data_IF_221808216571
#
_entry.id   IF_221808216571
#
_cell.length_a   1.000
_cell.length_b   1.000
_cell.length_c   1.000
_cell.angle_alpha   90.00
_cell.angle_beta   90.00
_cell.angle_gamma   90.00
#
_symmetry.space_group_name_H-M   'P 1'
#
loop_
_entity.id
_entity.type
_entity.pdbx_description
1 polymer ?
#
# COMPACT_ATOMS: atom_id res chain seq x y z
N UNK A 1 2.68 3.45 4.60
CA UNK A 1 1.69 3.26 5.44
C UNK A 1 0.83 4.40 6.25
N UNK A 2 1.49 4.99 7.19
CA UNK A 2 0.94 6.18 7.85
C UNK A 2 0.97 7.70 7.19
N UNK A 3 2.37 7.58 6.52
CA UNK A 3 2.48 9.19 5.78
C UNK A 3 1.28 9.11 4.68
N UNK A 4 0.95 8.18 3.94
CA UNK A 4 0.22 8.10 3.10
C UNK A 4 -1.28 8.41 3.11
N UNK A 5 -1.76 7.70 4.58
CA UNK A 5 -2.84 7.65 4.57
C UNK A 5 -2.94 9.21 5.22
N UNK A 6 -2.27 10.30 5.42
CA UNK A 6 -2.49 11.38 6.36
C UNK A 6 -1.93 12.50 5.04
N UNK A 7 -1.43 12.15 3.63
CA UNK A 7 -1.50 12.32 2.31
C UNK A 7 -2.53 12.56 1.65
N UNK A 8 -3.25 11.20 1.60
CA UNK A 8 -4.77 11.21 1.23
C UNK A 8 -5.92 11.80 2.00
N UNK A 9 -5.31 12.00 3.29
CA UNK A 9 -6.31 12.72 3.91
C UNK A 9 -6.33 14.17 3.46
N UNK A 10 -5.53 15.15 3.40
CA UNK A 10 -5.07 16.19 2.68
C UNK A 10 -6.01 16.36 1.48
N UNK A 11 -5.64 15.95 0.84
CA UNK A 11 -6.05 16.25 -0.37
C UNK A 11 -7.69 15.50 -0.69
N UNK A 12 -7.99 14.77 0.17
CA UNK A 12 -9.67 14.42 0.10
C UNK A 12 -10.29 15.79 0.99
N UNK A 13 -9.67 16.60 2.18
CA UNK A 13 -10.20 17.56 2.32
C UNK A 13 -10.19 18.97 1.68
N UNK A 14 -9.14 19.14 0.33
CA UNK A 14 -8.92 20.06 -0.36
C UNK A 14 -9.71 19.95 -1.05
N UNK A 15 -10.13 18.24 -1.50
CA UNK A 15 -11.35 18.35 -2.82
C UNK A 15 -12.55 18.17 -2.13
N UNK A 16 -13.00 18.43 -0.85
CA UNK A 16 -14.13 18.38 -0.25
C UNK A 16 -14.80 19.60 -0.25
N UNK A 17 -13.56 20.41 0.05
CA UNK A 17 -13.44 22.24 0.19
C UNK A 17 -13.84 22.83 -0.98
N UNK A 18 -13.15 22.35 -2.19
CA UNK A 18 -13.56 22.72 -3.50
C UNK A 18 -14.46 22.42 -4.13
N UNK A 19 -15.25 21.36 -3.67
CA UNK A 19 -16.37 20.85 -4.20
C UNK A 19 -17.62 21.49 -3.22
N UNK A 20 -17.40 21.57 -2.19
CA UNK A 20 -18.23 22.50 -1.62
C UNK A 20 -17.98 24.08 -2.34
N UNK A 21 -17.53 24.57 -3.03
CA UNK A 21 -17.07 25.93 -2.98
C UNK A 21 -17.63 26.26 -4.90
N UNK A 22 -17.62 24.63 -5.28
CA UNK A 22 -18.27 24.82 -7.04
C UNK A 22 -19.74 24.14 -6.66
N UNK A 23 -20.32 23.91 -5.22
CA UNK A 23 -21.71 23.65 -5.57
C UNK A 23 -21.85 22.48 -5.80
N UNK A 24 -20.82 21.35 -5.68
CA UNK A 24 -21.02 19.67 -6.09
C UNK A 24 -20.87 19.42 -4.99
N UNK A 25 -22.30 18.71 -4.88
CA UNK A 25 -22.82 18.78 -3.50
C UNK A 25 -22.43 17.27 -3.43
N UNK A 26 -22.35 16.21 -3.84
CA UNK A 26 -22.03 14.86 -4.37
C UNK A 26 -20.97 14.40 -4.08
N UNK A 27 -19.75 14.92 -4.81
CA UNK A 27 -18.50 14.97 -4.36
C UNK A 27 -18.15 15.09 -3.27
N UNK A 28 -18.61 16.78 -2.96
CA UNK A 28 -18.65 16.64 -1.01
C UNK A 28 -18.82 15.46 -0.40
N UNK A 29 -19.73 14.81 -0.47
CA UNK A 29 -20.29 13.61 0.64
C UNK A 29 -19.51 12.69 0.19
N UNK A 30 -19.00 12.55 -1.03
CA UNK A 30 -17.78 11.38 -0.86
C UNK A 30 -16.68 11.14 -0.51
N UNK A 31 -16.20 13.10 -0.79
CA UNK A 31 -14.95 13.17 0.20
C UNK A 31 -15.01 13.13 1.47
N UNK A 32 -16.06 13.70 2.54
CA UNK A 32 -16.39 13.07 3.23
C UNK A 32 -16.58 12.06 4.03
N UNK A 33 -16.72 11.13 3.24
CA UNK A 33 -17.07 9.85 4.09
C UNK A 33 -15.65 9.61 3.75
N UNK A 34 -14.74 9.88 2.69
CA UNK A 34 -13.30 9.08 2.35
C UNK A 34 -12.26 9.26 3.67
N UNK A 35 -12.80 10.59 3.75
CA UNK A 35 -12.09 11.24 5.38
C UNK A 35 -12.16 10.36 6.44
N UNK A 36 -13.81 10.31 6.98
CA UNK A 36 -14.02 9.46 8.10
C UNK A 36 -13.53 8.26 7.86
N UNK A 37 -13.83 7.15 6.43
CA UNK A 37 -12.52 6.32 6.48
C UNK A 37 -11.31 6.48 7.22
N UNK A 38 -10.41 7.60 6.33
CA UNK A 38 -9.20 7.78 6.62
C UNK A 38 -8.94 7.61 8.11
N UNK A 39 -9.97 8.58 9.02
CA UNK A 39 -9.46 8.42 10.43
C UNK A 39 -9.65 7.21 10.97
N UNK A 40 -10.53 6.36 10.64
CA UNK A 40 -10.96 5.46 11.12
C UNK A 40 -9.81 4.36 11.39
N UNK A 41 -9.09 4.49 10.04
CA UNK A 41 -7.86 3.42 9.78
C UNK A 41 -7.06 3.94 10.76
N UNK A 42 -6.41 4.73 10.70
CA UNK A 42 -5.36 6.11 11.42
C UNK A 42 -5.70 5.76 13.09
N UNK A 43 -7.09 6.01 13.05
CA UNK A 43 -7.37 5.64 15.16
C UNK A 43 -6.86 3.99 14.90
N UNK A 44 -7.11 3.17 14.28
CA UNK A 44 -6.94 1.49 14.82
C UNK A 44 -5.22 1.12 14.53
N UNK A 45 -4.53 2.26 13.99
CA UNK A 45 -2.83 2.29 13.60
C UNK A 45 -2.24 3.05 14.96
N UNK A 46 -2.92 3.98 15.10
CA UNK A 46 -2.28 4.75 16.94
C UNK A 46 -2.88 3.80 17.87
N UNK A 47 -4.05 2.34 17.98
CA UNK A 47 -4.25 1.65 18.79
C UNK A 47 -3.12 0.91 19.02
N UNK A 48 -3.10 0.28 17.55
CA UNK A 48 -1.78 -0.54 17.45
C UNK A 48 -0.40 -0.04 18.13
N UNK A 49 -0.34 0.76 17.62
CA UNK A 49 1.19 1.48 18.04
C UNK A 49 1.49 1.56 19.69
N UNK A 50 -0.12 2.04 20.68
CA UNK A 50 0.43 2.25 21.95
C UNK A 50 -0.17 0.78 22.60
N UNK A 51 0.18 -0.12 21.66
CA UNK A 51 0.28 -1.53 22.21
C UNK A 51 1.65 -1.87 22.46
N UNK A 52 1.87 -2.36 23.22
CA UNK A 52 3.31 -3.26 23.35
C UNK A 52 3.77 -4.12 22.16
N UNK A 53 4.81 -3.82 21.62
CA UNK A 53 4.75 -5.27 20.72
C UNK A 53 5.20 -6.01 20.57
N UNK A 54 5.64 -6.98 21.53
CA UNK A 54 5.72 -8.37 22.21
C UNK A 54 4.37 -8.53 21.95
N UNK A 55 3.49 -7.73 23.06
CA UNK A 55 2.17 -8.47 22.84
C UNK A 55 1.06 -8.68 21.85
N UNK A 56 1.31 -7.54 20.74
CA UNK A 56 0.88 -7.80 19.66
C UNK A 56 1.33 -8.41 18.65
N UNK A 57 2.74 -9.02 18.72
CA UNK A 57 3.26 -9.75 18.08
C UNK A 57 2.60 -11.19 18.64
N UNK A 58 2.64 -11.49 19.84
CA UNK A 58 1.95 -12.60 20.38
C UNK A 58 0.89 -12.84 19.96
N UNK A 59 -0.20 -11.62 20.14
CA UNK A 59 -1.51 -11.91 20.13
C UNK A 59 -2.09 -11.99 18.46
N UNK A 60 -1.58 -11.06 17.34
CA UNK A 60 -1.97 -11.40 16.50
C UNK A 60 -0.67 -11.60 15.09
N UNK A 61 0.24 -11.99 15.49
CA UNK A 61 1.48 -12.12 14.76
C UNK A 61 2.03 -10.80 14.09
N UNK A 62 1.21 -10.56 13.34
CA UNK A 62 1.65 -9.35 12.66
C UNK A 62 0.82 -7.63 12.84
N UNK A 63 0.92 -6.36 12.70
CA UNK A 63 0.51 -5.76 12.28
C UNK A 63 -0.77 -5.47 11.60
N UNK A 64 -0.72 -6.54 10.41
CA UNK A 64 -1.86 -6.89 9.32
C UNK A 64 -2.89 -7.75 9.83
N UNK A 65 -2.31 -8.24 10.76
CA UNK A 65 -3.38 -9.21 11.46
C UNK A 65 -3.94 -8.31 12.30
N UNK A 66 -3.76 -7.47 13.43
CA UNK A 66 -4.46 -6.55 14.19
C UNK A 66 -5.20 -5.74 13.31
N UNK A 67 -5.09 -5.02 12.07
CA UNK A 67 -5.94 -4.23 11.28
C UNK A 67 -6.87 -5.06 10.64
N UNK A 68 -6.75 -6.28 10.10
CA UNK A 68 -7.72 -7.54 9.64
C UNK A 68 -8.98 -7.35 10.64
N UNK A 69 -8.50 -7.78 11.96
CA UNK A 69 -9.18 -8.40 12.96
C UNK A 69 -9.77 -6.75 13.82
N UNK A 70 -9.38 -6.13 13.15
CA UNK A 70 -10.35 -4.68 14.07
C UNK A 70 -10.69 -3.93 13.04
N UNK A 71 -10.45 -3.86 11.60
CA UNK A 71 -11.13 -2.97 10.58
C UNK A 71 -12.24 -3.56 10.22
N UNK A 72 -13.48 -3.03 10.11
CA UNK A 72 -14.67 -3.49 8.69
C UNK A 72 -13.94 -3.69 7.60
N UNK A 73 -14.55 -4.39 6.98
CA UNK A 73 -14.10 -5.04 5.63
C UNK A 73 -14.03 -4.25 4.79
N UNK A 74 -14.36 -3.11 4.68
CA UNK A 74 -14.24 -2.27 3.74
C UNK A 74 -13.07 -1.07 4.13
N UNK A 75 -13.37 -1.29 5.76
CA UNK A 75 -11.79 -0.33 5.67
C UNK A 75 -10.42 -1.04 5.31
N UNK A 76 -11.23 -2.52 5.61
CA UNK A 76 -9.90 -3.11 5.41
C UNK A 76 -9.24 -3.34 3.79
N UNK A 77 -10.17 -3.34 2.99
CA UNK A 77 -9.96 -3.38 1.35
C UNK A 77 -9.11 -2.09 1.26
N UNK A 78 -9.60 -0.79 2.03
CA UNK A 78 -8.92 0.53 1.49
C UNK A 78 -7.75 0.01 2.30
N UNK A 79 -6.95 -0.34 3.22
CA UNK A 79 -5.55 -0.62 3.72
C UNK A 79 -5.16 -1.46 2.39
N UNK A 80 -5.52 -2.66 2.21
CA UNK A 80 -4.86 -3.35 0.71
C UNK A 80 -4.87 -1.93 -0.32
N UNK A 81 -5.36 -1.08 -0.92
CA UNK A 81 -5.86 -0.56 -1.83
C UNK A 81 -4.46 0.35 -1.76
N UNK A 82 -4.58 1.13 -0.48
CA UNK A 82 -3.00 1.67 -0.03
C UNK A 82 -1.81 0.53 -0.04
N UNK A 83 -1.63 0.09 0.35
CA UNK A 83 -0.20 -1.09 0.29
C UNK A 83 0.23 -1.42 -1.13
N UNK A 84 -0.89 -1.65 -1.87
CA UNK A 84 -0.63 -1.71 -3.77
C UNK A 84 -0.16 -1.25 -3.75
N UNK A 85 -0.70 0.17 -3.56
CA UNK A 85 -0.30 1.60 -4.23
C UNK A 85 0.94 1.83 -3.61
N UNK A 86 1.54 1.49 -2.51
CA UNK A 86 2.74 1.72 -1.95
C UNK A 86 3.85 0.88 -2.40
N UNK A 87 3.54 -0.33 -3.12
CA UNK A 87 3.97 -0.89 -3.66
C UNK A 87 5.30 -1.02 -4.94
N UNK A 88 5.23 0.26 -5.86
CA UNK A 88 5.69 0.34 -7.16
C UNK A 88 7.05 1.10 -7.30
N UNK A 89 8.11 0.02 -6.75
CA UNK A 89 9.07 0.34 -7.06
C UNK A 89 10.34 -1.16 -7.30
N UNK A 90 10.08 -1.89 -7.42
CA UNK A 90 10.18 -2.91 -8.02
C UNK A 90 10.24 -3.45 -9.68
N UNK A 91 10.69 -2.44 -10.25
CA UNK A 91 11.28 -2.73 -11.50
C UNK A 91 12.00 -3.71 -11.97
N UNK A 92 11.39 -4.65 -13.03
CA UNK A 92 12.17 -5.35 -13.57
C UNK A 92 13.56 -4.56 -13.88
N UNK A 93 15.07 -4.45 -13.28
CA UNK A 93 15.97 -4.09 -14.25
C UNK A 93 15.37 -4.69 -15.49
N UNK A 94 15.74 -3.78 -16.55
CA UNK A 94 16.18 -4.35 -17.89
C UNK A 94 17.81 -4.96 -17.64
N UNK A 95 17.87 -6.19 -17.54
CA UNK A 95 19.03 -6.87 -17.69
C UNK A 95 19.45 -6.63 -18.66
N UNK A 96 20.47 -6.07 -19.13
CA UNK A 96 21.56 -6.04 -20.22
C UNK A 96 22.39 -6.97 -19.62
N UNK A 97 21.58 -8.37 -20.35
CA UNK A 97 22.54 -9.27 -20.41
C UNK A 97 22.10 -9.89 -22.12
N UNK A 98 22.76 -9.22 -23.18
CA UNK A 98 22.33 -9.88 -24.40
C UNK A 98 23.29 -11.55 -24.49
N UNK A 99 22.38 -12.30 -24.44
CA UNK A 99 22.74 -13.23 -24.68
C UNK A 99 23.35 -14.10 -25.96
N UNK A 100 24.17 -13.10 -26.06
CA UNK A 100 24.66 -12.97 -27.77
C UNK A 100 26.63 -12.75 -27.25
N UNK A 101 26.99 -13.58 -26.47
CA UNK A 101 28.15 -14.49 -26.31
C UNK A 101 28.37 -15.91 -25.23
N UNK A 102 28.17 -16.60 -26.55
CA UNK A 102 28.17 -18.10 -26.47
C UNK A 102 29.24 -18.52 -27.27
N UNK A 103 30.66 -18.91 -26.91
CA UNK A 103 31.21 -19.38 -27.88
C UNK A 103 31.01 -20.64 -27.72
N UNK A 104 31.16 -20.91 -29.43
CA UNK A 104 30.78 -22.05 -29.97
C UNK A 104 31.78 -23.00 -28.72
N UNK A 105 30.79 -24.31 -28.38
CA UNK A 105 32.17 -25.31 -28.06
C UNK A 105 33.04 -25.82 -29.48
N UNK A 106 34.28 -25.99 -29.10
CA UNK A 106 35.22 -26.13 -30.07
C UNK A 106 34.70 -27.88 -30.17
N UNK A 107 35.05 -28.47 -31.80
CA UNK A 107 35.24 -29.53 -32.14
C UNK A 107 36.21 -30.39 -31.11
N UNK A 108 35.79 -31.23 -30.05
CA UNK A 108 36.44 -32.33 -29.98
C UNK A 108 37.23 -33.45 -31.51
N UNK A 109 38.88 -33.13 -31.34
CA UNK A 109 39.62 -33.99 -31.63
C UNK A 109 39.61 -35.22 -30.96
N UNK A 110 39.00 -36.04 -31.70
CA UNK A 110 38.91 -37.40 -31.27
C UNK A 110 39.98 -38.57 -32.52
N UNK A 111 40.81 -38.76 -31.54
CA UNK A 111 42.12 -39.58 -32.49
C UNK A 111 41.43 -40.70 -32.50
N UNK A 112 41.60 -41.31 -33.79
CA UNK A 112 41.77 -42.96 -33.95
C UNK A 112 42.64 -43.24 -34.77
#
# INVERSE_FOLDING_TARGET
MIWTLHKRAAKAAFMSTAAALMGRHADRVRQQRLLGQIDRVISRLKQAHSLHPAWLKQQYGTLDGYLKCHLSADDWQYVLQIRQAELPNERPVPGRFRADNIPAPAPNLVSQ
#
